data_IF_377389145345
#
_entry.id   IF_377389145345
#
_cell.length_a   1.000
_cell.length_b   1.000
_cell.length_c   1.000
_cell.angle_alpha   90.00
_cell.angle_beta   90.00
_cell.angle_gamma   90.00
#
_symmetry.space_group_name_H-M   'P 1'
#
loop_
_entity.id
_entity.type
_entity.pdbx_description
1 polymer ?
#
# COMPACT_ATOMS: atom_id res chain seq x y z
N UNK A 1 7.74 72.05 -89.64
CA UNK A 1 7.64 70.53 -90.71
C UNK A 1 6.79 69.63 -89.79
N UNK A 2 5.51 69.07 -90.39
CA UNK A 2 5.22 67.66 -89.69
C UNK A 2 4.81 67.25 -88.73
N UNK A 3 3.44 67.71 -88.05
CA UNK A 3 2.46 66.36 -88.22
C UNK A 3 2.28 65.86 -87.06
N UNK A 4 1.67 65.78 -86.12
CA UNK A 4 0.41 66.31 -85.75
C UNK A 4 -0.26 66.42 -84.50
N UNK A 5 -1.04 67.65 -84.21
CA UNK A 5 -1.68 67.84 -83.60
C UNK A 5 -2.54 66.71 -82.16
N UNK A 6 -3.02 67.63 -81.17
CA UNK A 6 -3.23 68.69 -80.86
C UNK A 6 -3.67 69.04 -79.24
N UNK A 7 -3.26 69.92 -78.53
CA UNK A 7 -3.94 70.56 -77.37
C UNK A 7 -4.89 70.27 -76.10
N UNK A 8 -4.92 70.66 -74.79
CA UNK A 8 -4.75 72.05 -74.75
C UNK A 8 -5.29 72.06 -72.60
N UNK A 9 -5.11 72.41 -71.81
CA UNK A 9 -4.08 73.76 -71.52
C UNK A 9 -4.00 73.88 -70.34
N UNK A 10 -4.38 74.98 -69.21
CA UNK A 10 -3.55 75.82 -67.97
C UNK A 10 -4.52 75.48 -66.95
N UNK A 11 -4.26 75.97 -65.69
CA UNK A 11 -3.55 76.94 -65.32
C UNK A 11 -3.41 76.77 -63.12
N UNK A 12 -2.32 77.36 -62.98
CA UNK A 12 -2.53 78.16 -61.07
C UNK A 12 -2.32 76.92 -60.01
N UNK A 13 -1.68 77.35 -58.76
CA UNK A 13 -1.37 76.54 -57.61
C UNK A 13 -1.40 78.00 -56.59
N UNK A 14 -1.34 77.38 -54.93
CA UNK A 14 -0.83 78.30 -53.84
C UNK A 14 -0.79 77.35 -53.28
N UNK A 15 -0.02 77.63 -51.96
CA UNK A 15 0.21 77.01 -50.61
C UNK A 15 -0.85 77.60 -49.54
N UNK A 16 -0.82 77.04 -48.17
CA UNK A 16 0.30 76.59 -46.93
C UNK A 16 -0.88 76.32 -45.93
N UNK A 17 -0.02 75.93 -44.87
CA UNK A 17 -0.49 75.14 -43.30
C UNK A 17 -1.90 75.55 -42.66
N UNK A 18 -2.21 74.51 -41.84
CA UNK A 18 -1.69 73.95 -40.73
C UNK A 18 -2.88 72.99 -40.25
N UNK A 19 -3.53 71.70 -39.62
CA UNK A 19 -3.94 71.83 -38.03
C UNK A 19 -3.72 70.46 -37.97
N UNK A 20 -4.12 69.99 -36.83
CA UNK A 20 -4.02 68.71 -35.63
C UNK A 20 -4.97 67.06 -36.56
N UNK A 21 -3.92 66.37 -35.94
CA UNK A 21 -5.00 64.71 -36.30
C UNK A 21 -4.84 64.27 -34.91
N UNK A 22 -6.03 63.48 -34.44
CA UNK A 22 -6.57 62.70 -33.16
C UNK A 22 -5.29 61.72 -33.57
N UNK A 23 -5.14 60.51 -32.16
CA UNK A 23 -3.92 59.39 -32.52
C UNK A 23 -3.95 57.58 -32.42
N UNK A 24 -3.32 57.38 -33.08
CA UNK A 24 -3.09 55.77 -32.40
C UNK A 24 -3.87 54.76 -32.04
N UNK A 25 -3.44 53.65 -33.24
CA UNK A 25 -3.33 52.59 -32.79
C UNK A 25 -2.35 51.40 -32.66
N UNK A 26 -0.80 51.80 -32.56
CA UNK A 26 0.24 50.99 -32.02
C UNK A 26 -0.02 49.25 -32.02
N UNK A 27 0.64 48.40 -33.07
CA UNK A 27 1.01 47.10 -32.21
C UNK A 27 0.89 46.11 -32.99
N UNK A 28 1.60 44.98 -33.32
CA UNK A 28 2.18 44.01 -33.87
C UNK A 28 1.82 43.26 -35.04
N UNK A 29 2.75 44.15 -35.98
CA UNK A 29 2.89 43.35 -36.89
C UNK A 29 3.87 42.92 -37.62
N UNK A 30 4.45 41.56 -37.57
CA UNK A 30 5.40 40.57 -37.88
C UNK A 30 6.00 41.21 -39.36
N UNK A 31 7.74 41.36 -38.91
CA UNK A 31 8.22 42.12 -40.36
C UNK A 31 8.00 41.14 -41.52
N UNK A 32 7.50 41.63 -42.77
CA UNK A 32 6.87 41.02 -44.11
C UNK A 32 7.76 39.98 -44.39
N UNK A 33 9.03 40.17 -44.05
CA UNK A 33 10.35 39.13 -45.12
C UNK A 33 9.69 37.92 -44.31
N UNK A 34 8.80 37.77 -43.29
CA UNK A 34 9.08 36.33 -42.42
C UNK A 34 7.96 36.01 -42.89
N UNK A 35 6.76 36.61 -42.94
CA UNK A 35 5.33 36.67 -43.40
C UNK A 35 5.12 35.97 -44.83
N UNK A 36 6.40 35.98 -46.03
CA UNK A 36 6.12 35.78 -46.87
C UNK A 36 7.06 34.64 -46.84
N UNK A 37 8.06 33.52 -45.88
CA UNK A 37 8.40 32.93 -45.66
C UNK A 37 7.22 32.07 -45.43
N UNK A 38 6.85 32.08 -44.36
CA UNK A 38 5.57 31.72 -43.62
C UNK A 38 4.01 31.13 -44.77
N UNK A 39 4.12 31.71 -45.30
CA UNK A 39 3.35 31.49 -46.55
C UNK A 39 4.01 30.86 -48.04
N UNK A 40 4.92 30.47 -48.39
CA UNK A 40 6.03 29.68 -49.41
C UNK A 40 5.53 28.63 -48.36
N UNK A 41 5.96 28.44 -46.94
CA UNK A 41 6.50 27.22 -45.94
C UNK A 41 4.35 26.62 -46.88
N UNK A 42 3.64 27.46 -46.30
CA UNK A 42 2.36 27.18 -46.17
C UNK A 42 1.54 26.65 -47.65
N UNK A 43 2.18 27.09 -48.73
CA UNK A 43 1.74 27.09 -50.16
C UNK A 43 2.51 25.58 -50.38
N UNK A 44 3.61 25.42 -50.37
CA UNK A 44 4.66 23.83 -50.28
C UNK A 44 3.63 23.08 -49.54
N UNK A 45 3.24 23.01 -48.30
CA UNK A 45 2.16 21.99 -47.74
C UNK A 45 0.63 21.84 -48.24
N UNK A 46 0.52 23.04 -49.06
CA UNK A 46 -0.73 22.99 -49.80
C UNK A 46 -0.77 22.31 -50.97
N UNK A 47 0.25 22.69 -51.31
CA UNK A 47 0.75 22.03 -53.40
C UNK A 47 0.90 20.26 -52.85
N UNK A 48 1.71 19.77 -51.83
CA UNK A 48 2.15 18.30 -51.22
C UNK A 48 0.56 18.00 -51.16
N UNK A 49 -0.46 18.49 -50.28
CA UNK A 49 -1.74 17.83 -50.43
C UNK A 49 -2.50 17.53 -51.61
N UNK A 50 -1.97 18.79 -52.67
CA UNK A 50 -3.30 18.51 -53.51
C UNK A 50 -2.44 17.83 -54.54
N UNK A 51 -0.97 17.48 -54.87
CA UNK A 51 -0.78 16.44 -55.31
C UNK A 51 -0.81 15.11 -55.00
N UNK A 52 -0.84 14.60 -53.45
CA UNK A 52 -1.48 13.26 -53.10
C UNK A 52 -3.70 13.42 -53.28
N UNK A 53 -3.98 14.32 -53.43
CA UNK A 53 -5.25 13.98 -53.46
C UNK A 53 -5.46 14.03 -55.03
N UNK A 54 -4.76 14.39 -56.07
CA UNK A 54 -4.44 14.21 -57.28
C UNK A 54 -4.18 12.85 -57.48
N UNK A 55 -3.10 12.14 -56.96
CA UNK A 55 -2.69 10.71 -57.23
C UNK A 55 -3.71 9.65 -57.07
N UNK A 56 -4.27 10.01 -55.97
CA UNK A 56 -5.36 9.19 -55.19
C UNK A 56 -6.88 9.36 -56.24
N UNK A 57 -7.24 10.75 -56.60
CA UNK A 57 -8.54 10.89 -57.68
C UNK A 57 -8.16 10.14 -58.50
N UNK A 58 -6.67 10.33 -59.28
CA UNK A 58 -6.32 9.45 -60.50
C UNK A 58 -6.20 7.90 -60.44
N UNK A 59 -6.17 7.41 -59.18
CA UNK A 59 -6.42 5.92 -59.18
C UNK A 59 -7.51 5.71 -58.96
N UNK A 60 -8.61 6.40 -58.67
CA UNK A 60 -10.18 5.89 -57.96
C UNK A 60 -10.64 5.08 -60.06
N UNK A 61 -11.46 3.80 -59.81
CA UNK A 61 -11.52 3.60 -60.92
C UNK A 61 -13.73 4.12 -61.05
N UNK A 62 -14.00 4.64 -61.92
CA UNK A 62 -15.23 5.51 -62.25
C UNK A 62 -16.82 4.69 -61.81
N UNK A 63 -16.53 3.57 -60.99
CA UNK A 63 -17.25 2.05 -60.23
C UNK A 63 -17.25 2.52 -59.11
N UNK A 64 -15.97 2.81 -57.97
CA UNK A 64 -16.09 2.80 -57.35
C UNK A 64 -16.38 4.18 -56.27
N UNK A 65 -16.84 5.32 -57.39
CA UNK A 65 -17.49 6.22 -56.49
C UNK A 65 -18.79 6.29 -56.47
N UNK A 66 -19.73 5.15 -57.21
CA UNK A 66 -21.08 4.97 -56.70
C UNK A 66 -21.38 3.49 -55.61
N UNK A 67 -19.99 3.35 -55.34
CA UNK A 67 -20.51 2.39 -53.87
C UNK A 67 -20.44 3.14 -52.50
N UNK A 68 -21.46 3.69 -52.38
CA UNK A 68 -21.99 4.44 -50.71
C UNK A 68 -21.86 3.08 -49.60
N UNK A 69 -20.85 3.75 -49.11
CA UNK A 69 -19.82 3.07 -47.72
C UNK A 69 -21.17 2.35 -46.66
N UNK A 70 -21.25 0.97 -46.89
CA UNK A 70 -22.23 0.49 -45.80
C UNK A 70 -21.44 0.34 -44.51
N UNK A 71 -22.48 0.81 -43.39
CA UNK A 71 -21.51 1.16 -42.31
C UNK A 71 -21.03 0.00 -42.09
N UNK A 72 -19.82 -0.59 -40.89
CA UNK A 72 -19.33 -1.40 -40.09
C UNK A 72 -19.69 -1.91 -39.17
N UNK A 73 -19.83 -3.30 -38.77
CA UNK A 73 -20.85 -3.75 -37.49
C UNK A 73 -20.35 -3.33 -36.18
N UNK A 74 -21.66 -2.49 -35.49
CA UNK A 74 -21.36 -2.92 -34.16
C UNK A 74 -21.87 -3.92 -33.25
N UNK A 75 -21.25 -4.12 -32.29
CA UNK A 75 -21.44 -4.93 -31.46
C UNK A 75 -22.80 -4.88 -30.43
N UNK A 76 -23.77 -6.06 -30.01
CA UNK A 76 -25.02 -5.96 -29.61
C UNK A 76 -25.23 -5.20 -27.75
N UNK A 77 -26.05 -5.03 -27.81
CA UNK A 77 -27.19 -4.70 -26.78
C UNK A 77 -28.47 -3.94 -26.65
N UNK A 78 -29.70 -4.59 -26.90
CA UNK A 78 -30.93 -4.63 -26.38
C UNK A 78 -31.97 -3.47 -25.87
N UNK A 79 -33.22 -3.94 -25.78
CA UNK A 79 -34.12 -3.19 -25.50
C UNK A 79 -34.86 -2.35 -26.22
N UNK A 80 -36.43 -2.40 -27.10
CA UNK A 80 -37.31 -1.72 -26.84
C UNK A 80 -37.61 -0.28 -27.84
N UNK A 81 -38.74 0.11 -28.61
CA UNK A 81 -40.04 -0.64 -28.43
C UNK A 81 -40.61 -0.35 -30.11
N UNK A 82 -41.52 -0.98 -30.40
CA UNK A 82 -43.39 -0.45 -30.90
C UNK A 82 -42.67 0.17 -32.58
N UNK A 83 -43.31 -0.90 -33.08
CA UNK A 83 -44.62 -0.52 -34.39
C UNK A 83 -44.42 0.71 -34.91
N UNK A 84 -44.33 1.11 -36.74
CA UNK A 84 -45.56 0.58 -37.64
C UNK A 84 -45.37 0.78 -38.81
N UNK A 85 -46.19 0.29 -39.21
CA UNK A 85 -46.02 0.88 -41.13
C UNK A 85 -46.23 2.11 -41.64
N UNK A 86 -45.37 2.66 -42.05
CA UNK A 86 -45.41 4.01 -42.85
C UNK A 86 -44.91 4.00 -44.37
N UNK A 87 -45.61 4.32 -45.31
CA UNK A 87 -45.17 4.19 -46.80
C UNK A 87 -44.35 5.36 -47.46
N UNK A 88 -43.51 4.98 -48.40
CA UNK A 88 -42.62 5.90 -49.30
C UNK A 88 -43.36 7.13 -49.80
N UNK A 89 -43.32 7.91 -49.75
CA UNK A 89 -43.30 9.46 -51.06
C UNK A 89 -42.60 10.64 -50.13
N UNK A 90 -41.90 11.75 -50.81
CA UNK A 90 -41.11 11.64 -52.07
C UNK A 90 -40.68 12.64 -52.50
N UNK A 91 -39.57 12.87 -52.68
CA UNK A 91 -38.47 14.50 -53.10
C UNK A 91 -39.03 15.39 -52.96
N UNK A 92 -39.05 16.58 -52.39
CA UNK A 92 -38.75 17.81 -53.04
C UNK A 92 -36.89 18.09 -52.64
N UNK A 93 -36.87 18.60 -53.84
CA UNK A 93 -35.51 18.94 -54.24
C UNK A 93 -34.88 20.76 -53.35
N UNK A 94 -34.72 20.42 -52.68
CA UNK A 94 -34.14 22.13 -52.12
C UNK A 94 -32.97 22.56 -52.38
N UNK A 95 -32.60 23.75 -53.01
CA UNK A 95 -31.19 24.31 -53.69
C UNK A 95 -30.23 24.22 -52.31
N UNK A 96 -29.00 23.71 -52.74
CA UNK A 96 -27.89 24.11 -51.91
C UNK A 96 -26.63 23.94 -52.75
N UNK A 97 -26.33 25.09 -53.74
CA UNK A 97 -25.46 25.04 -54.61
C UNK A 97 -24.07 25.87 -53.69
N UNK A 98 -22.92 25.86 -53.88
CA UNK A 98 -22.10 26.60 -53.11
C UNK A 98 -21.68 26.50 -51.79
N UNK A 99 -21.74 24.96 -51.30
CA UNK A 99 -20.83 24.64 -50.57
C UNK A 99 -19.48 23.71 -50.90
N UNK A 100 -18.59 24.15 -51.36
CA UNK A 100 -17.94 22.79 -51.73
C UNK A 100 -17.78 22.20 -50.58
N UNK A 101 -18.15 20.61 -50.35
CA UNK A 101 -17.71 19.60 -49.40
C UNK A 101 -16.10 19.53 -49.83
N UNK A 102 -15.46 20.47 -48.87
CA UNK A 102 -14.44 20.57 -48.02
C UNK A 102 -14.17 18.69 -47.46
N UNK A 103 -13.63 18.22 -47.17
CA UNK A 103 -12.90 16.89 -46.90
C UNK A 103 -13.16 16.99 -45.10
N UNK A 104 -13.43 16.08 -44.13
CA UNK A 104 -13.58 16.56 -42.93
C UNK A 104 -12.11 16.03 -42.43
N UNK A 105 -12.12 16.77 -41.54
CA UNK A 105 -10.26 15.94 -41.17
C UNK A 105 -10.10 14.80 -40.99
N UNK A 106 -10.41 13.98 -40.86
CA UNK A 106 -11.00 12.82 -40.81
C UNK A 106 -11.10 12.19 -41.91
N UNK A 107 -11.63 12.17 -43.08
CA UNK A 107 -11.19 11.75 -44.94
C UNK A 107 -9.76 12.15 -44.97
N UNK A 108 -9.50 13.63 -44.51
CA UNK A 108 -8.48 13.87 -45.36
C UNK A 108 -6.86 12.89 -44.57
N UNK A 109 -7.00 12.35 -43.12
CA UNK A 109 -6.16 11.59 -42.44
C UNK A 109 -6.44 10.17 -43.40
N UNK A 110 -7.02 9.52 -43.30
CA UNK A 110 -8.11 8.26 -44.50
C UNK A 110 -7.39 8.45 -45.63
N UNK A 111 -7.46 9.39 -46.08
CA UNK A 111 -6.61 9.71 -47.81
C UNK A 111 -5.25 9.57 -47.56
N UNK A 112 -4.70 10.29 -46.53
CA UNK A 112 -3.21 10.42 -46.18
C UNK A 112 -2.58 9.21 -45.90
N UNK A 113 -3.30 8.54 -45.00
CA UNK A 113 -2.95 7.12 -44.44
C UNK A 113 -2.66 6.20 -45.89
N UNK A 114 -3.44 5.99 -46.97
CA UNK A 114 -3.70 5.34 -47.63
C UNK A 114 -2.70 5.46 -48.90
N UNK A 115 -2.60 6.55 -49.25
CA UNK A 115 -1.62 7.07 -50.10
C UNK A 115 -0.30 7.32 -49.51
N UNK A 116 -0.19 7.05 -48.04
CA UNK A 116 1.26 6.75 -47.51
C UNK A 116 1.49 5.35 -47.31
N UNK A 117 0.61 4.54 -47.29
CA UNK A 117 0.47 3.08 -47.21
C UNK A 117 0.86 2.29 -48.98
N UNK A 118 0.18 3.23 -49.72
CA UNK A 118 0.38 2.90 -51.52
C UNK A 118 2.17 3.44 -51.92
N UNK A 119 2.43 4.49 -51.42
CA UNK A 119 3.84 4.77 -51.49
C UNK A 119 4.87 4.24 -50.90
N UNK A 120 4.58 3.55 -49.56
CA UNK A 120 4.89 2.88 -48.97
C UNK A 120 5.51 1.52 -49.71
N UNK A 121 3.85 0.72 -50.44
CA UNK A 121 4.47 -0.38 -51.36
C UNK A 121 4.74 -0.13 -52.50
N UNK A 122 5.10 1.07 -53.32
CA UNK A 122 5.81 1.38 -54.17
C UNK A 122 7.26 1.58 -54.33
N UNK A 123 7.72 2.06 -52.94
CA UNK A 123 8.78 2.08 -52.70
C UNK A 123 9.30 0.97 -52.46
N UNK A 124 9.17 -0.11 -51.73
CA UNK A 124 9.29 -1.79 -51.83
C UNK A 124 9.38 -2.62 -53.06
N UNK A 125 8.23 -2.35 -53.64
CA UNK A 125 8.44 -2.61 -55.44
C UNK A 125 9.71 -2.20 -55.89
N UNK A 126 9.74 -0.96 -55.71
CA UNK A 126 10.78 -0.45 -56.83
C UNK A 126 12.63 -0.83 -56.36
N UNK A 127 12.74 -1.43 -54.89
CA UNK A 127 13.53 -1.53 -54.05
C UNK A 127 13.96 -3.05 -54.64
N UNK A 128 12.78 -4.04 -54.69
CA UNK A 128 12.94 -5.10 -55.34
C UNK A 128 13.66 -5.40 -56.78
N UNK A 129 12.59 -4.40 -57.49
CA UNK A 129 13.22 -4.30 -59.08
C UNK A 129 14.51 -3.96 -58.98
N UNK A 130 14.89 -2.59 -58.53
CA UNK A 130 16.71 -2.78 -58.45
C UNK A 130 17.52 -3.26 -57.66
N UNK A 131 16.83 -4.08 -56.92
CA UNK A 131 18.00 -5.45 -56.61
C UNK A 131 17.96 -6.99 -57.46
N UNK A 132 16.76 -7.15 -57.98
CA UNK A 132 17.00 -8.10 -59.32
C UNK A 132 17.65 -7.22 -60.45
N UNK A 133 17.90 -6.30 -60.96
CA UNK A 133 18.70 -5.39 -61.80
C UNK A 133 20.02 -5.41 -61.22
N UNK A 134 20.15 -5.59 -59.59
CA UNK A 134 21.54 -5.44 -59.38
C UNK A 134 21.61 -6.81 -59.63
N UNK A 135 21.20 -7.76 -59.03
CA UNK A 135 22.08 -9.13 -59.37
C UNK A 135 21.61 -9.42 -60.69
N UNK A 136 21.19 -9.58 -61.39
CA UNK A 136 21.53 -9.60 -63.31
C UNK A 136 22.89 -9.00 -63.49
N UNK A 137 22.99 -6.91 -63.05
CA UNK A 137 24.68 -6.67 -63.35
C UNK A 137 25.51 -8.09 -62.64
N UNK A 138 25.22 -8.13 -61.82
CA UNK A 138 26.42 -8.64 -60.93
C UNK A 138 26.97 -10.22 -61.56
N UNK A 139 25.65 -11.06 -61.84
CA UNK A 139 25.65 -12.27 -62.70
C UNK A 139 26.63 -11.92 -63.68
N UNK A 140 26.20 -10.99 -65.02
CA UNK A 140 26.99 -10.67 -65.99
C UNK A 140 28.44 -10.01 -65.78
N UNK A 141 28.62 -9.62 -64.83
CA UNK A 141 29.54 -9.16 -64.86
C UNK A 141 30.67 -10.83 -64.39
N UNK A 142 30.42 -11.11 -63.32
CA UNK A 142 31.07 -12.51 -63.23
C UNK A 142 31.40 -13.15 -64.09
N UNK A 143 30.09 -13.23 -64.82
CA UNK A 143 30.56 -14.33 -66.42
C UNK A 143 31.62 -13.85 -67.24
N UNK A 144 31.44 -12.38 -67.59
CA UNK A 144 32.43 -11.80 -68.40
C UNK A 144 33.75 -11.81 -67.88
N UNK A 145 34.24 -11.85 -66.32
CA UNK A 145 35.60 -12.23 -65.90
C UNK A 145 35.81 -13.87 -66.11
N UNK A 146 34.90 -14.50 -65.83
CA UNK A 146 34.94 -16.08 -65.87
C UNK A 146 35.41 -16.39 -67.54
N UNK A 147 34.83 -15.58 -68.41
CA UNK A 147 35.37 -15.80 -70.28
C UNK A 147 35.81 -15.67 -70.84
N UNK A 148 36.41 -14.32 -69.94
CA UNK A 148 38.06 -13.44 -70.06
C UNK A 148 38.63 -14.18 -69.94
N UNK A 149 39.44 -14.52 -68.58
CA UNK A 149 40.13 -15.81 -67.63
C UNK A 149 40.10 -16.78 -68.78
N UNK A 150 39.22 -17.40 -69.33
CA UNK A 150 38.96 -18.70 -70.35
C UNK A 150 39.51 -18.14 -71.49
N UNK A 151 39.30 -17.18 -72.28
CA UNK A 151 39.80 -16.95 -73.37
C UNK A 151 41.41 -16.56 -73.20
N UNK A 152 41.89 -15.92 -72.49
CA UNK A 152 43.04 -15.88 -72.00
C UNK A 152 44.39 -17.16 -71.83
N UNK A 153 43.52 -17.82 -71.16
CA UNK A 153 43.86 -19.43 -71.06
C UNK A 153 43.80 -20.37 -72.35
N UNK A 154 42.74 -20.36 -73.13
CA UNK A 154 42.48 -20.87 -74.55
C UNK A 154 44.08 -20.46 -75.30
N UNK A 155 44.03 -18.91 -75.71
CA UNK A 155 45.04 -18.25 -76.59
C UNK A 155 46.13 -18.60 -75.80
N UNK A 156 46.58 -18.50 -74.36
CA UNK A 156 48.27 -19.67 -74.09
C UNK A 156 48.07 -20.62 -74.49
N UNK A 157 47.19 -21.92 -74.06
CA UNK A 157 46.58 -23.10 -74.37
C UNK A 157 47.17 -23.09 -75.69
N UNK A 158 46.47 -22.38 -77.01
CA UNK A 158 46.66 -22.59 -78.55
C UNK A 158 48.30 -22.11 -78.91
N UNK A 159 48.94 -21.20 -78.38
CA UNK A 159 50.10 -20.45 -78.87
C UNK A 159 50.87 -21.98 -78.08
N UNK A 160 50.99 -22.41 -77.31
CA UNK A 160 51.49 -23.62 -76.52
C UNK A 160 51.78 -25.35 -77.20
N UNK A 161 50.41 -25.32 -77.92
CA UNK A 161 49.98 -26.41 -78.12
C UNK A 161 49.98 -26.44 -80.44
N UNK A 162 49.65 -25.50 -80.89
CA UNK A 162 49.57 -25.33 -82.00
C UNK A 162 50.71 -24.57 -82.71
N UNK A 163 51.13 -23.55 -82.04
CA UNK A 163 52.22 -22.52 -82.50
C UNK A 163 54.05 -22.62 -81.86
N UNK A 164 54.10 -23.33 -80.64
CA UNK A 164 55.18 -23.39 -79.98
C UNK A 164 55.43 -25.08 -80.11
N UNK A 165 55.24 -25.86 -80.95
CA UNK A 165 55.27 -26.95 -80.85
C UNK A 165 56.23 -27.40 -82.15
N UNK A 166 56.31 -26.39 -82.99
CA UNK A 166 56.98 -26.13 -84.31
C UNK A 166 58.76 -25.59 -84.32
N UNK A 167 59.01 -25.42 -83.28
CA UNK A 167 60.23 -24.28 -83.06
C UNK A 167 61.36 -25.52 -82.70
N UNK A 168 61.02 -26.73 -82.89
CA UNK A 168 62.23 -27.59 -82.65
C UNK A 168 62.68 -28.37 -84.15
N UNK A 169 61.90 -28.08 -85.19
CA UNK A 169 62.23 -29.23 -86.61
C UNK A 169 62.08 -28.34 -87.83
N UNK A 170 62.50 -27.11 -87.21
CA UNK A 170 61.89 -26.52 -88.89
C UNK A 170 63.08 -25.26 -88.97
N UNK A 171 64.46 -25.37 -88.30
CA UNK A 171 65.76 -24.27 -88.82
C UNK A 171 65.43 -24.04 -90.62
N UNK A 172 65.08 -23.35 -91.07
CA UNK A 172 64.88 -23.06 -92.91
C UNK A 172 63.91 -22.16 -93.13
N UNK A 173 64.17 -21.34 -93.78
CA UNK A 173 63.80 -20.12 -94.45
C UNK A 173 62.85 -19.29 -93.45
N UNK A 174 62.64 -18.61 -92.58
CA UNK A 174 61.87 -17.77 -91.92
C UNK A 174 61.35 -16.63 -93.63
N UNK A 175 60.32 -16.03 -93.12
CA UNK A 175 59.64 -15.56 -94.59
C UNK A 175 57.94 -15.55 -94.86
N UNK A 176 57.31 -15.22 -94.24
CA UNK A 176 55.69 -14.63 -94.04
C UNK A 176 55.05 -15.94 -93.80
N UNK A 177 53.65 -15.55 -92.85
CA UNK A 177 53.03 -16.64 -93.11
C UNK A 177 53.32 -17.85 -91.97
N UNK A 178 53.33 -17.74 -90.54
CA UNK A 178 53.24 -18.81 -89.82
C UNK A 178 52.11 -19.93 -89.57
N UNK A 179 51.06 -19.10 -90.19
CA UNK A 179 49.61 -19.85 -90.11
C UNK A 179 49.37 -20.72 -90.98
N UNK A 180 50.05 -20.03 -92.18
CA UNK A 180 50.05 -21.08 -93.76
C UNK A 180 51.07 -22.10 -93.63
N UNK A 181 51.69 -22.37 -92.82
CA UNK A 181 52.26 -24.06 -92.81
C UNK A 181 51.80 -24.89 -91.41
N UNK A 182 50.82 -24.63 -91.21
CA UNK A 182 50.65 -25.73 -90.09
C UNK A 182 49.65 -26.74 -90.75
N UNK A 183 49.22 -28.46 -90.48
CA UNK A 183 49.13 -28.84 -90.90
C UNK A 183 47.41 -29.20 -90.69
N UNK A 184 46.46 -28.97 -91.56
CA UNK A 184 45.06 -28.68 -91.24
C UNK A 184 45.11 -29.90 -89.94
N UNK A 185 45.24 -31.07 -90.30
CA UNK A 185 44.90 -32.30 -89.27
C UNK A 185 45.01 -32.15 -87.81
N UNK A 186 46.51 -30.91 -87.15
CA UNK A 186 46.46 -30.45 -85.98
C UNK A 186 45.76 -29.31 -85.71
N UNK A 187 45.12 -29.15 -86.23
CA UNK A 187 43.86 -28.13 -86.44
C UNK A 187 42.86 -28.58 -85.87
N UNK A 188 42.18 -29.37 -86.65
CA UNK A 188 41.06 -30.17 -86.72
C UNK A 188 41.33 -31.05 -85.31
N UNK A 189 42.20 -32.12 -84.97
CA UNK A 189 42.71 -32.38 -83.62
C UNK A 189 42.51 -31.96 -82.79
N UNK A 190 43.12 -30.35 -82.86
CA UNK A 190 43.20 -29.72 -81.41
C UNK A 190 41.45 -29.18 -81.40
N UNK A 191 40.78 -28.47 -82.10
CA UNK A 191 39.53 -28.24 -82.29
C UNK A 191 38.48 -29.96 -81.63
N UNK A 192 38.72 -31.19 -82.40
CA UNK A 192 38.12 -32.05 -81.51
C UNK A 192 37.92 -32.20 -80.40
N UNK A 193 39.71 -32.10 -79.81
CA UNK A 193 40.06 -32.19 -78.13
C UNK A 193 39.59 -31.14 -77.34
N UNK A 194 38.75 -29.88 -78.19
CA UNK A 194 38.34 -28.70 -77.57
C UNK A 194 37.09 -28.71 -77.10
N UNK A 195 36.21 -30.00 -78.42
CA UNK A 195 35.02 -30.41 -78.17
C UNK A 195 34.40 -30.95 -76.91
N UNK A 196 35.17 -32.34 -76.66
CA UNK A 196 35.50 -33.37 -76.14
C UNK A 196 35.50 -32.40 -74.68
N UNK A 197 36.28 -31.87 -74.56
CA UNK A 197 36.68 -31.62 -73.12
C UNK A 197 35.55 -30.43 -72.68
N UNK A 198 34.95 -29.49 -73.53
CA UNK A 198 33.45 -29.04 -73.40
C UNK A 198 32.38 -29.82 -73.27
N UNK A 199 32.47 -30.65 -73.78
CA UNK A 199 31.23 -32.00 -73.76
C UNK A 199 31.74 -32.57 -71.81
N UNK A 200 32.62 -32.89 -71.80
CA UNK A 200 33.21 -33.44 -70.14
C UNK A 200 32.80 -32.26 -69.25
N UNK A 201 32.89 -31.03 -69.44
CA UNK A 201 32.45 -29.79 -68.67
C UNK A 201 30.94 -29.82 -68.61
N UNK A 202 30.06 -29.30 -69.65
CA UNK A 202 28.78 -30.34 -69.70
C UNK A 202 28.02 -30.87 -68.71
N UNK A 203 28.44 -31.85 -69.08
CA UNK A 203 27.99 -32.90 -67.72
C UNK A 203 28.45 -33.02 -66.53
N UNK A 204 29.61 -32.85 -65.97
CA UNK A 204 30.21 -31.96 -64.79
C UNK A 204 29.14 -31.04 -64.12
N UNK A 205 28.98 -29.24 -64.84
CA UNK A 205 28.10 -28.73 -64.49
C UNK A 205 26.31 -29.09 -64.59
N UNK A 206 26.20 -29.85 -65.77
CA UNK A 206 25.10 -30.80 -65.81
C UNK A 206 24.58 -31.40 -63.99
N UNK A 207 25.78 -32.67 -63.98
CA UNK A 207 25.48 -33.14 -62.53
C UNK A 207 25.54 -32.46 -61.27
N UNK A 208 26.27 -31.00 -61.56
CA UNK A 208 26.40 -30.48 -60.36
C UNK A 208 24.98 -29.01 -59.90
N UNK A 209 24.10 -28.85 -61.24
CA UNK A 209 22.86 -27.95 -61.21
C UNK A 209 21.78 -29.24 -60.60
N UNK A 210 22.02 -30.24 -60.77
CA UNK A 210 21.03 -31.53 -60.32
C UNK A 210 21.05 -31.86 -59.07
N UNK A 211 22.38 -31.80 -58.55
CA UNK A 211 22.83 -31.55 -56.81
C UNK A 211 22.58 -30.39 -56.46
N UNK A 212 22.43 -29.42 -57.15
CA UNK A 212 22.05 -28.21 -56.08
C UNK A 212 20.44 -28.24 -55.91
N UNK A 213 19.86 -28.33 -57.29
CA UNK A 213 18.56 -28.56 -57.51
C UNK A 213 18.18 -29.32 -56.16
N UNK A 214 18.91 -30.35 -56.01
CA UNK A 214 18.13 -31.25 -54.83
C UNK A 214 18.53 -31.06 -53.62
N UNK A 215 19.66 -30.10 -53.20
CA UNK A 215 19.96 -29.26 -52.21
C UNK A 215 19.32 -28.34 -52.10
N UNK A 216 18.69 -27.62 -52.34
CA UNK A 216 17.70 -26.21 -52.77
C UNK A 216 16.42 -26.57 -52.34
N UNK A 217 15.73 -27.71 -52.92
CA UNK A 217 14.53 -28.25 -52.33
C UNK A 217 14.78 -28.88 -51.22
N UNK A 218 15.76 -29.64 -50.55
CA UNK A 218 16.07 -29.92 -49.31
C UNK A 218 15.42 -28.63 -48.38
N UNK A 219 16.55 -27.57 -48.44
CA UNK A 219 16.36 -26.50 -48.07
C UNK A 219 15.03 -25.68 -47.65
N UNK A 220 14.05 -25.57 -48.81
CA UNK A 220 13.09 -25.53 -48.25
C UNK A 220 12.26 -25.99 -48.10
N UNK A 221 11.92 -27.46 -47.83
CA UNK A 221 11.37 -28.31 -46.95
C UNK A 221 11.72 -27.84 -45.62
N UNK A 222 12.80 -28.07 -45.07
CA UNK A 222 13.37 -27.78 -43.89
C UNK A 222 12.91 -26.41 -43.18
N UNK A 223 12.86 -25.32 -44.44
CA UNK A 223 12.59 -23.89 -44.42
C UNK A 223 11.04 -24.20 -43.83
N UNK A 224 10.23 -24.49 -44.60
CA UNK A 224 8.50 -24.90 -44.47
C UNK A 224 8.55 -25.59 -43.32
N UNK A 225 8.93 -26.12 -43.40
CA UNK A 225 9.13 -27.07 -41.78
C UNK A 225 9.42 -26.57 -40.37
N UNK A 226 10.41 -25.65 -40.67
CA UNK A 226 10.30 -24.78 -39.50
C UNK A 226 9.37 -23.41 -39.77
N UNK A 227 8.83 -23.54 -40.65
CA UNK A 227 7.51 -22.28 -41.01
C UNK A 227 6.45 -23.01 -39.91
N UNK A 228 6.09 -24.06 -40.33
CA UNK A 228 5.33 -25.26 -39.90
C UNK A 228 5.12 -25.77 -38.31
N UNK A 229 6.79 -25.44 -37.88
CA UNK A 229 6.70 -25.86 -36.87
C UNK A 229 7.16 -24.41 -35.81
N UNK A 230 7.09 -23.61 -36.32
CA UNK A 230 6.37 -22.19 -35.85
C UNK A 230 5.20 -21.94 -35.42
N UNK A 231 4.62 -22.28 -36.67
CA UNK A 231 3.00 -22.28 -36.47
C UNK A 231 2.27 -23.16 -35.48
N UNK A 232 3.20 -23.99 -35.40
CA UNK A 232 2.71 -25.09 -34.30
C UNK A 232 2.56 -24.63 -32.75
N UNK A 233 2.94 -23.93 -32.53
CA UNK A 233 2.40 -22.40 -31.55
C UNK A 233 1.98 -21.71 -31.67
N UNK A 234 0.88 -21.87 -32.27
CA UNK A 234 -0.35 -21.50 -31.98
C UNK A 234 -0.39 -19.22 -31.82
N UNK A 235 -0.83 -18.54 -32.26
CA UNK A 235 -1.57 -17.45 -31.61
C UNK A 235 -2.88 -17.70 -30.84
N UNK A 236 -3.35 -19.11 -31.12
CA UNK A 236 -4.73 -19.79 -30.46
C UNK A 236 -3.83 -20.03 -29.22
N UNK A 237 -3.10 -20.94 -29.40
CA UNK A 237 -1.92 -21.15 -28.04
C UNK A 237 -2.04 -20.87 -27.17
N UNK A 238 -1.16 -19.64 -27.78
CA UNK A 238 -0.88 -18.50 -26.66
C UNK A 238 -2.14 -17.07 -25.98
N UNK A 239 -2.72 -17.29 -26.88
CA UNK A 239 -4.38 -16.82 -26.33
C UNK A 239 -5.03 -17.46 -25.44
N UNK A 240 -5.07 -18.83 -25.36
CA UNK A 240 -5.25 -19.79 -24.20
C UNK A 240 -4.32 -19.61 -22.96
N UNK A 241 -3.15 -19.60 -22.81
CA UNK A 241 -2.00 -19.54 -21.85
C UNK A 241 -2.66 -18.34 -21.55
N UNK A 242 -2.58 -16.83 -21.90
CA UNK A 242 -2.70 -16.15 -21.60
C UNK A 242 -4.62 -15.64 -20.97
N UNK A 243 -5.54 -16.51 -21.32
CA UNK A 243 -6.77 -16.52 -20.75
C UNK A 243 -6.66 -17.27 -19.69
N UNK A 244 -5.71 -18.19 -19.64
CA UNK A 244 -5.91 -19.13 -18.47
C UNK A 244 -5.17 -18.65 -17.01
N UNK A 245 -3.81 -17.79 -17.41
CA UNK A 245 -3.17 -16.83 -16.76
C UNK A 245 -3.97 -15.97 -15.98
N UNK A 246 -4.66 -14.94 -16.86
CA UNK A 246 -5.75 -14.14 -16.67
C UNK A 246 -7.36 -14.71 -15.31
N UNK A 247 -6.91 -16.10 -15.89
CA UNK A 247 -8.21 -16.74 -14.89
C UNK A 247 -7.88 -17.00 -13.58
N UNK A 248 -6.64 -16.94 -13.60
CA UNK A 248 -5.64 -17.72 -11.92
C UNK A 248 -5.61 -16.49 -11.59
N UNK A 249 -5.05 -15.29 -12.17
CA UNK A 249 -4.71 -14.53 -11.33
C UNK A 249 -6.05 -13.52 -10.40
N UNK A 250 -7.68 -13.55 -11.41
CA UNK A 250 -8.85 -13.23 -11.23
C UNK A 250 -8.78 -14.50 -9.93
N UNK A 251 -9.16 -15.79 -9.99
CA UNK A 251 -8.96 -16.77 -9.01
C UNK A 251 -8.58 -16.66 -7.40
N UNK A 252 -7.00 -16.06 -8.14
CA UNK A 252 -5.93 -15.78 -6.78
C UNK A 252 -6.27 -14.19 -6.10
N UNK A 253 -7.24 -13.23 -6.60
CA UNK A 253 -8.22 -11.81 -6.25
C UNK A 253 -8.91 -12.04 -5.35
N UNK A 254 -10.05 -12.83 -5.88
CA UNK A 254 -11.03 -13.61 -5.20
C UNK A 254 -10.70 -13.82 -3.83
N UNK A 255 -9.65 -14.86 -3.62
CA UNK A 255 -9.41 -15.59 -2.31
C UNK A 255 -8.40 -14.75 -1.45
N UNK A 256 -7.79 -13.92 -2.13
CA UNK A 256 -6.96 -12.72 -1.17
C UNK A 256 -8.36 -11.85 -0.72
N UNK A 257 -9.20 -11.22 -1.55
CA UNK A 257 -10.87 -10.54 -1.28
C UNK A 257 -10.91 -11.27 0.00
N UNK A 258 -11.18 -12.85 0.15
CA UNK A 258 -11.92 -13.66 0.95
C UNK A 258 -11.12 -14.10 2.30
N UNK A 259 -10.19 -14.12 2.18
CA UNK A 259 -8.94 -13.68 3.05
C UNK A 259 -8.61 -12.87 3.96
N UNK A 260 -8.75 -11.48 3.22
CA UNK A 260 -9.08 -10.35 3.49
C UNK A 260 -10.69 -9.59 4.64
N UNK A 261 -11.51 -10.60 3.96
CA UNK A 261 -13.06 -10.31 4.93
C UNK A 261 -12.49 -11.25 5.99
N UNK A 262 -12.27 -12.46 6.05
CA UNK A 262 -11.80 -13.53 6.84
C UNK A 262 -11.25 -13.47 7.88
N UNK A 263 -10.05 -12.52 7.88
CA UNK A 263 -8.84 -11.74 8.74
C UNK A 263 -9.92 -10.74 9.31
N UNK A 264 -10.29 -9.62 8.97
CA UNK A 264 -11.14 -8.18 9.43
C UNK A 264 -12.66 -8.85 10.02
N UNK A 265 -13.05 -10.06 10.12
CA UNK A 265 -13.59 -11.08 10.98
C UNK A 265 -13.22 -11.30 12.44
N UNK A 266 -11.80 -12.39 11.75
CA UNK A 266 -11.01 -12.90 13.18
C UNK A 266 -10.79 -11.33 14.19
N UNK A 267 -10.11 -10.09 13.79
CA UNK A 267 -9.38 -9.26 14.06
C UNK A 267 -10.95 -8.51 14.97
N UNK A 268 -11.93 -8.58 14.17
CA UNK A 268 -13.62 -8.09 15.51
C UNK A 268 -13.70 -8.53 16.10
N UNK A 269 -14.19 -10.20 15.52
CA UNK A 269 -14.10 -11.18 17.34
C UNK A 269 -13.34 -11.35 18.16
N UNK A 270 -12.02 -11.20 17.52
CA UNK A 270 -11.39 -11.18 19.05
C UNK A 270 -10.88 -9.83 19.47
N UNK A 271 -11.13 -8.31 19.12
CA UNK A 271 -11.44 -7.39 19.62
C UNK A 271 -12.50 -7.52 21.03
N UNK A 272 -13.75 -8.02 20.43
CA UNK A 272 -14.63 -8.49 21.17
C UNK A 272 -14.76 -9.13 22.12
N UNK A 273 -14.00 -10.36 21.62
CA UNK A 273 -13.33 -11.36 22.83
C UNK A 273 -12.33 -10.44 24.16
N UNK A 274 -11.74 -9.56 23.77
CA UNK A 274 -10.64 -8.70 24.36
C UNK A 274 -11.70 -7.78 25.55
N UNK A 275 -12.53 -7.50 24.63
CA UNK A 275 -13.92 -6.64 25.65
C UNK A 275 -14.38 -7.36 26.38
N UNK A 276 -15.07 -8.20 26.30
CA UNK A 276 -15.49 -9.40 27.56
C UNK A 276 -14.66 -9.79 28.38
N UNK A 277 -13.21 -10.53 28.04
CA UNK A 277 -12.38 -10.80 28.54
C UNK A 277 -12.04 -9.72 29.97
N UNK A 278 -11.55 -8.19 29.29
CA UNK A 278 -11.83 -7.02 30.22
C UNK A 278 -12.69 -7.03 31.74
N UNK A 279 -13.84 -7.00 30.46
CA UNK A 279 -15.47 -6.94 31.63
C UNK A 279 -15.07 -7.86 32.92
N UNK A 280 -15.14 -9.41 32.50
CA UNK A 280 -14.58 -10.53 33.40
C UNK A 280 -13.55 -10.04 33.99
N UNK A 281 -13.08 -9.82 33.67
CA UNK A 281 -12.18 -9.41 34.89
C UNK A 281 -12.44 -8.43 36.21
N UNK A 282 -13.01 -7.38 35.45
CA UNK A 282 -13.02 -6.49 36.73
C UNK A 282 -14.44 -6.95 37.21
N UNK A 283 -15.64 -7.65 36.75
CA UNK A 283 -16.27 -8.86 37.42
C UNK A 283 -15.94 -9.04 38.75
N UNK A 284 -14.78 -10.12 38.31
CA UNK A 284 -13.97 -11.09 39.29
C UNK A 284 -13.30 -10.01 40.32
N UNK A 285 -13.16 -9.10 39.90
CA UNK A 285 -12.32 -8.26 41.31
C UNK A 285 -13.18 -7.24 41.80
N UNK A 286 -14.57 -6.83 41.62
CA UNK A 286 -15.62 -6.75 41.79
C UNK A 286 -16.32 -7.61 43.22
N UNK A 287 -16.32 -8.83 42.77
CA UNK A 287 -16.66 -9.74 43.09
C UNK A 287 -16.00 -10.52 44.64
N UNK A 288 -14.28 -10.46 44.60
CA UNK A 288 -13.42 -10.53 45.33
C UNK A 288 -13.07 -9.62 46.30
N UNK A 289 -13.89 -8.09 45.84
CA UNK A 289 -13.84 -6.87 46.98
C UNK A 289 -15.58 -7.32 47.62
N UNK A 290 -16.17 -7.47 46.66
CA UNK A 290 -17.43 -7.89 47.92
C UNK A 290 -17.72 -8.99 48.77
N UNK A 291 -16.55 -9.73 48.61
CA UNK A 291 -16.31 -11.32 49.43
C UNK A 291 -15.21 -10.92 50.64
N UNK A 292 -14.42 -10.11 50.29
CA UNK A 292 -13.57 -9.41 51.71
C UNK A 292 -14.72 -8.65 52.53
N UNK A 293 -15.36 -7.62 51.83
CA UNK A 293 -16.50 -6.97 51.98
C UNK A 293 -17.47 -7.30 53.21
N UNK A 294 -17.88 -9.12 52.62
CA UNK A 294 -18.56 -9.75 53.47
C UNK A 294 -18.07 -10.48 54.80
N UNK A 295 -16.65 -10.92 54.36
CA UNK A 295 -16.24 -11.96 55.31
C UNK A 295 -15.72 -10.53 56.64
N UNK A 296 -15.43 -9.34 56.68
CA UNK A 296 -15.30 -8.33 57.24
C UNK A 296 -16.06 -7.74 58.02
N UNK A 297 -17.02 -7.38 57.31
CA UNK A 297 -18.88 -7.74 58.24
C UNK A 297 -19.21 -9.08 58.80
N UNK A 298 -18.79 -10.22 58.43
CA UNK A 298 -18.87 -11.11 59.32
C UNK A 298 -18.11 -10.96 60.30
N UNK A 299 -16.76 -10.72 60.41
CA UNK A 299 -16.07 -10.88 62.27
C UNK A 299 -16.53 -9.97 62.73
N UNK A 300 -16.76 -8.65 62.39
CA UNK A 300 -17.99 -7.76 62.75
C UNK A 300 -18.83 -7.58 63.31
N UNK A 301 -19.91 -8.05 63.07
CA UNK A 301 -20.50 -8.91 63.64
C UNK A 301 -20.54 -9.93 64.79
N UNK A 302 -19.50 -10.64 64.58
CA UNK A 302 -19.22 -11.70 65.65
C UNK A 302 -18.22 -10.94 66.97
N UNK A 303 -17.81 -10.40 66.69
CA UNK A 303 -17.20 -9.01 68.12
C UNK A 303 -18.33 -8.13 68.74
N UNK A 304 -19.50 -8.23 67.99
CA UNK A 304 -20.48 -7.00 68.51
C UNK A 304 -21.62 -8.25 69.10
N UNK A 305 -21.31 -9.74 69.03
CA UNK A 305 -22.10 -10.91 69.35
C UNK A 305 -21.45 -11.53 70.91
N UNK A 306 -20.06 -11.16 71.11
CA UNK A 306 -19.45 -11.00 72.29
C UNK A 306 -20.01 -10.07 72.88
N UNK A 307 -19.78 -9.11 72.19
CA UNK A 307 -19.83 -7.83 73.28
C UNK A 307 -20.98 -7.41 73.89
N UNK A 308 -21.88 -7.66 73.23
CA UNK A 308 -23.43 -8.07 73.64
C UNK A 308 -23.71 -8.73 74.64
N UNK A 309 -23.51 -10.14 74.64
CA UNK A 309 -23.40 -10.97 75.70
C UNK A 309 -22.64 -10.89 76.96
N UNK A 310 -21.18 -9.72 76.97
CA UNK A 310 -20.44 -9.42 78.05
C UNK A 310 -21.40 -8.37 78.87
N UNK A 311 -21.68 -7.57 77.59
CA UNK A 311 -22.81 -6.32 78.40
C UNK A 311 -23.79 -6.69 78.77
N UNK A 312 -24.48 -8.10 78.49
CA UNK A 312 -26.13 -8.24 79.11
C UNK A 312 -25.85 -9.00 80.32
N UNK A 313 -24.45 -9.47 80.50
CA UNK A 313 -23.56 -10.27 81.88
C UNK A 313 -23.21 -8.98 82.63
N UNK A 314 -22.60 -7.67 82.34
CA UNK A 314 -22.60 -6.59 83.00
C UNK A 314 -24.20 -5.97 83.96
N UNK A 315 -24.98 -6.06 82.60
CA UNK A 315 -26.46 -5.30 83.21
C UNK A 315 -26.83 -6.02 83.73
N UNK A 316 -26.55 -7.78 83.87
CA UNK A 316 -27.32 -8.72 85.24
C UNK A 316 -26.87 -8.51 86.20
N UNK A 317 -25.12 -8.10 86.30
CA UNK A 317 -24.24 -8.12 87.55
C UNK A 317 -24.84 -6.70 88.54
N UNK A 318 -24.92 -5.84 87.31
CA UNK A 318 -25.31 -4.17 87.70
C UNK A 318 -26.81 -4.10 88.19
N UNK A 319 -27.99 -4.99 87.74
CA UNK A 319 -29.43 -5.02 88.18
C UNK A 319 -29.25 -5.89 89.45
N UNK A 320 -28.56 -6.85 89.30
CA UNK A 320 -28.76 -7.44 90.94
C UNK A 320 -28.68 -6.46 92.16
N UNK A 321 -27.08 -5.78 92.13
CA UNK A 321 -26.60 -5.32 93.00
C UNK A 321 -27.90 -3.98 93.24
N UNK A 322 -28.20 -3.12 91.80
CA UNK A 322 -29.48 -2.34 92.27
C UNK A 322 -30.80 -2.78 92.76
N UNK A 323 -31.17 -4.18 92.23
CA UNK A 323 -32.29 -4.27 93.34
C UNK A 323 -31.81 -5.02 95.19
N UNK A 324 -30.72 -5.44 95.20
CA UNK A 324 -29.91 -5.03 96.53
C UNK A 324 -30.23 -4.06 97.07
N UNK A 325 -29.66 -2.95 96.72
CA UNK A 325 -29.08 -1.29 97.48
C UNK A 325 -30.77 -0.90 97.31
N UNK A 326 -32.05 -1.24 96.32
CA UNK A 326 -33.19 -0.93 96.52
C UNK A 326 -33.74 -1.59 97.89
N UNK A 327 -33.62 -2.84 97.99
CA UNK A 327 -34.07 -3.86 99.07
C UNK A 327 -33.26 -2.93 99.97
N UNK A 328 -31.96 -3.18 100.63
CA UNK A 328 -31.68 -2.20 101.83
C UNK A 328 -32.22 -0.92 102.21
N UNK A 329 -32.33 0.21 100.81
CA UNK A 329 -32.86 1.37 101.02
C UNK A 329 -34.19 1.04 101.90
N UNK A 330 -35.61 0.21 101.53
CA UNK A 330 -36.47 -0.27 101.86
C UNK A 330 -36.77 -0.86 103.34
N UNK A 331 -35.63 -0.98 103.66
CA UNK A 331 -35.55 -1.56 105.17
C UNK A 331 -35.28 -0.64 105.95
N UNK A 332 -34.38 0.26 105.44
CA UNK A 332 -33.54 1.25 106.04
C UNK A 332 -34.56 2.38 106.82
N UNK A 333 -35.24 1.68 108.09
CA UNK A 333 -36.02 2.86 108.50
C UNK A 333 -35.13 3.67 109.61
N UNK A 334 -34.85 4.86 109.22
CA UNK A 334 -34.41 6.08 110.24
C UNK A 334 -35.65 6.17 111.40
N UNK A 335 -34.10 5.84 112.36
CA UNK A 335 -34.95 5.96 113.87
C UNK A 335 -35.91 6.99 114.49
N UNK A 336 -36.92 6.69 114.96
CA UNK A 336 -37.26 8.45 115.54
C UNK A 336 -36.48 8.72 116.38
N UNK A 337 -36.85 9.96 116.19
CA UNK A 337 -35.43 11.03 116.81
C UNK A 337 -35.89 11.29 118.53
N UNK A 338 -36.81 10.81 119.00
CA UNK A 338 -37.57 10.66 119.95
C UNK A 338 -36.28 8.51 120.58
N UNK A 339 -36.53 7.76 120.02
CA UNK A 339 -35.87 6.83 120.57
C UNK A 339 -34.31 6.94 120.27
N UNK A 340 -33.69 7.30 119.85
CA UNK A 340 -32.81 7.95 119.31
C UNK A 340 -31.94 8.94 121.22
N UNK A 341 -32.83 9.91 121.22
CA UNK A 341 -32.98 11.06 122.41
C UNK A 341 -32.77 10.12 123.17
N UNK A 342 -33.99 9.19 123.72
CA UNK A 342 -34.03 8.47 124.88
C UNK A 342 -32.69 7.11 124.76
N UNK A 343 -32.07 6.19 124.00
CA UNK A 343 -30.59 5.86 124.20
C UNK A 343 -30.11 6.62 124.16
N UNK A 344 -29.97 7.92 123.55
CA UNK A 344 -28.60 9.30 124.04
C UNK A 344 -28.68 9.18 125.74
N UNK A 345 -29.81 9.60 126.41
CA UNK A 345 -30.37 9.57 127.78
C UNK A 345 -29.68 8.36 128.72
N UNK A 346 -30.32 7.61 127.99
CA UNK A 346 -30.05 6.22 128.91
C UNK A 346 -27.93 6.03 128.99
N UNK A 347 -27.31 6.27 127.68
CA UNK A 347 -26.30 6.55 128.01
C UNK A 347 -25.49 6.90 128.46
N UNK A 348 -25.73 8.19 128.74
CA UNK A 348 -25.76 9.31 129.65
C UNK A 348 -25.86 9.02 131.21
N UNK A 349 -27.03 8.54 131.73
CA UNK A 349 -27.11 7.70 132.44
C UNK A 349 -26.55 6.68 133.19
N UNK A 350 -26.01 5.63 132.13
CA UNK A 350 -25.00 4.98 132.76
C UNK A 350 -23.46 5.29 132.68
N UNK A 351 -22.98 6.14 131.72
CA UNK A 351 -22.11 6.80 132.20
C UNK A 351 -21.49 7.42 133.16
N UNK A 352 -22.89 8.55 133.94
CA UNK A 352 -23.28 8.62 135.31
C UNK A 352 -22.65 7.68 136.30
N UNK A 353 -23.40 6.80 136.43
CA UNK A 353 -23.54 5.34 136.92
C UNK A 353 -21.94 4.86 137.14
N UNK A 354 -21.05 4.98 135.88
CA UNK A 354 -19.93 4.38 135.92
C UNK A 354 -19.32 5.30 136.37
N UNK A 355 -19.10 6.49 136.35
CA UNK A 355 -18.41 7.92 137.02
C UNK A 355 -18.73 8.07 138.78
N UNK A 356 -19.87 6.97 139.18
CA UNK A 356 -20.39 7.40 140.59
C UNK A 356 -19.64 5.72 140.83
N UNK A 357 -19.59 4.72 140.32
CA UNK A 357 -19.30 3.28 140.33
C UNK A 357 -17.40 3.54 141.01
N UNK A 358 -16.88 4.36 139.57
CA UNK A 358 -15.39 5.13 139.82
C UNK A 358 -14.98 5.43 141.27
N UNK A 359 -15.73 6.49 141.53
CA UNK A 359 -15.99 7.44 142.74
C UNK A 359 -15.98 6.66 143.70
N UNK A 360 -16.89 5.85 143.71
CA UNK A 360 -16.73 4.96 144.94
C UNK A 360 -15.74 3.84 145.11
N UNK A 361 -15.31 3.34 143.74
CA UNK A 361 -13.95 2.84 144.03
C UNK A 361 -12.95 3.74 144.86
N UNK A 362 -13.14 4.68 144.11
CA UNK A 362 -11.66 5.77 144.49
C UNK A 362 -11.78 5.92 146.27
N UNK A 363 -12.93 5.79 146.42
CA UNK A 363 -13.44 6.30 147.89
C UNK A 363 -12.85 4.98 149.08
N UNK A 364 -13.76 3.88 148.30
CA UNK A 364 -12.74 2.67 149.18
C UNK A 364 -11.47 2.36 148.85
N UNK A 365 -10.87 2.61 147.67
CA UNK A 365 -9.22 2.90 147.81
C UNK A 365 -8.59 3.91 148.76
N UNK A 366 -9.09 4.98 148.57
CA UNK A 366 -8.92 5.85 149.85
C UNK A 366 -9.32 5.44 151.33
N UNK A 367 -9.80 4.97 151.53
CA UNK A 367 -10.49 4.50 152.83
C UNK A 367 -9.19 3.42 153.23
N UNK A 368 -8.87 2.39 152.45
CA UNK A 368 -7.97 1.27 152.33
C UNK A 368 -6.50 1.84 152.50
N UNK A 369 -6.36 2.99 152.00
CA UNK A 369 -4.63 3.64 151.86
C UNK A 369 -4.77 4.48 153.57
N UNK A 370 -5.68 5.14 153.98
CA UNK A 370 -6.08 5.59 155.39
C UNK A 370 -5.45 4.65 156.46
N UNK A 371 -6.68 3.83 156.33
CA UNK A 371 -6.59 2.18 157.67
C UNK A 371 -5.42 1.88 157.20
N UNK A 372 -4.31 1.17 156.16
CA UNK A 372 -2.87 0.94 155.88
C UNK A 372 -1.81 1.77 156.58
N UNK A 373 -2.07 3.41 156.85
CA UNK A 373 -1.41 4.33 157.16
C UNK A 373 -1.69 4.79 158.62
N UNK A 374 -2.89 4.14 159.03
CA UNK A 374 -3.30 4.46 160.69
C UNK A 374 -2.34 3.07 161.39
N UNK A 375 -3.22 2.06 160.64
CA UNK A 375 -2.06 0.98 161.14
C UNK A 375 -0.26 0.72 161.13
N UNK A 376 0.03 1.26 160.18
CA UNK A 376 1.63 1.54 159.93
C UNK A 376 1.70 2.68 161.34
N UNK A 377 1.38 3.71 161.66
CA UNK A 377 1.10 4.55 162.56
C UNK A 377 1.40 3.75 164.37
N UNK A 378 0.40 3.03 164.57
CA UNK A 378 0.14 2.21 165.38
C UNK A 378 1.11 1.45 166.00
N UNK A 379 1.85 0.79 164.60
CA UNK A 379 2.97 -0.13 164.93
C UNK A 379 4.27 0.16 165.05
N UNK A 380 4.80 1.51 164.58
CA UNK A 380 5.27 1.94 164.72
C UNK A 380 5.49 2.98 166.67
N UNK A 381 4.69 3.06 166.69
CA UNK A 381 4.08 4.10 168.29
C UNK A 381 4.26 3.05 169.56
N UNK A 382 4.02 1.47 169.44
CA UNK A 382 4.05 0.76 170.05
C UNK A 382 5.66 -0.05 171.03
N UNK A 383 6.62 0.73 169.96
CA UNK A 383 7.80 0.45 170.16
C UNK A 383 9.06 0.70 170.86
N UNK A 384 8.55 2.13 171.52
CA UNK A 384 9.43 2.89 171.91
C UNK A 384 9.37 3.10 173.38
N UNK A 385 8.44 2.81 174.23
CA UNK A 385 8.08 2.89 175.72
C UNK A 385 8.64 2.00 176.73
N UNK A 386 10.13 1.40 176.92
CA UNK A 386 9.93 0.42 178.13
C UNK A 386 11.61 1.19 178.44
N UNK A 387 11.89 0.78 179.81
CA UNK A 387 12.94 1.40 180.28
C UNK A 387 11.91 2.86 180.86
N UNK A 388 11.96 3.27 182.36
CA UNK A 388 12.59 2.49 183.17
C UNK A 388 12.16 2.49 184.93
N UNK A 389 12.42 2.20 186.25
CA UNK A 389 12.38 1.79 186.98
C UNK A 389 11.48 1.61 188.16
N UNK A 390 10.63 0.67 188.58
CA UNK A 390 10.01 0.96 189.86
C UNK A 390 10.68 1.54 191.15
N UNK A 391 10.28 1.89 192.61
CA UNK A 391 9.81 1.11 193.66
C UNK A 391 8.57 0.92 194.69
N UNK A 392 8.47 -0.28 195.16
CA UNK A 392 7.60 -0.55 196.27
C UNK A 392 6.79 0.08 197.24
N UNK A 393 6.03 -1.27 197.68
CA UNK A 393 5.30 -0.60 199.35
C UNK A 393 3.78 -1.02 198.91
N UNK A 394 2.92 -1.66 199.84
CA UNK A 394 1.26 -1.22 200.69
C UNK A 394 0.95 -1.17 200.03
N UNK A 395 -0.77 -1.57 199.31
CA UNK A 395 -1.28 -2.56 200.70
C UNK A 395 -2.80 -3.35 200.28
N UNK A 396 -3.17 -4.33 201.19
CA UNK A 396 -4.46 -4.64 201.12
C UNK A 396 -5.34 -5.17 199.85
N UNK A 397 -6.28 -6.27 200.65
CA UNK A 397 -7.21 -7.37 199.98
C UNK A 397 -7.25 -7.47 198.64
#
# INVERSE_FOLDING_TARGET
MTTTMAERDAESAAEEEEEAAPPRADSLEEPLPQRVLGLQQTNEVLLAETEMFEKYFNRLDPKDLNSTPSQGPTPTTSMQDLQTRGLRRSRSRGSSTDRPLRLTAAQKCELAQTELEQLRAELLRTGVEAEQVLDTYKATMEEADIRLTEFRRAQVEFERDILKTKTGTCKGRAGAGGLARLPADKILHYMEDRIRARDTLIEKLRLRNGSLKIQNKKMLLQLQQKEEMGEALHEVDFSQLQIENNQFVEKIDERNQDMLRLKLTAASTLQVLNSYKKKLNLLMEEARAMERDIASRQEMLKSIDVETVAVEEERMKAERLNRQLRAQLSEFRVPPVMEYVQHKAQLLDLQNEVCSWERKVEIAKMQLKAHNSTWKRLKTASAQHKDYPVPDSAHWL
#
